data_IF_113773389220
#
_entry.id   IF_113773389220
#
_cell.length_a   1.000
_cell.length_b   1.000
_cell.length_c   1.000
_cell.angle_alpha   90.00
_cell.angle_beta   90.00
_cell.angle_gamma   90.00
#
_symmetry.space_group_name_H-M   'P 1'
#
loop_
_entity.id
_entity.type
_entity.pdbx_description
1 polymer ?
#
# COMPACT_ATOMS: atom_id res chain seq x y z
N UNK A 1 -35.06 60.14 12.54
CA UNK A 1 -35.04 60.84 14.09
C UNK A 1 -34.95 59.17 15.19
N UNK A 2 -34.08 59.19 16.15
CA UNK A 2 -34.50 59.65 17.64
C UNK A 2 -34.72 58.47 18.09
N UNK A 3 -34.73 57.69 19.38
CA UNK A 3 -33.18 57.75 20.34
C UNK A 3 -33.05 56.42 20.42
N UNK A 4 -32.25 56.01 21.41
CA UNK A 4 -31.63 55.47 22.50
C UNK A 4 -31.97 56.45 23.60
N UNK A 5 -31.99 56.10 24.86
CA UNK A 5 -30.90 55.28 25.42
C UNK A 5 -30.99 54.78 26.99
N UNK A 6 -29.76 53.88 26.91
CA UNK A 6 -28.63 53.71 28.52
C UNK A 6 -29.39 52.31 29.19
N UNK A 7 -28.32 52.32 29.85
CA UNK A 7 -27.95 52.09 31.20
C UNK A 7 -26.57 51.36 31.68
N UNK A 8 -25.38 52.04 31.94
CA UNK A 8 -24.15 51.51 31.71
C UNK A 8 -23.68 51.58 33.75
N UNK A 9 -23.22 50.62 33.87
CA UNK A 9 -22.12 50.57 35.47
C UNK A 9 -20.95 50.40 35.24
N UNK A 10 -19.78 51.51 35.36
CA UNK A 10 -18.45 51.08 35.61
C UNK A 10 -18.46 51.67 37.07
N UNK A 11 -17.33 50.64 37.70
CA UNK A 11 -16.95 51.04 39.06
C UNK A 11 -15.65 50.19 38.73
N UNK A 12 -14.44 51.07 39.30
CA UNK A 12 -12.63 51.18 39.13
C UNK A 12 -12.64 51.08 40.62
N UNK A 13 -11.54 50.41 41.27
CA UNK A 13 -10.43 50.81 42.25
C UNK A 13 -10.03 49.87 42.69
N UNK A 14 -8.81 49.34 43.01
CA UNK A 14 -8.14 48.42 44.25
C UNK A 14 -6.98 47.68 43.76
N UNK A 15 -5.63 48.21 43.85
CA UNK A 15 -4.25 48.19 43.36
C UNK A 15 -3.52 47.83 44.93
N UNK A 16 -3.14 46.46 44.68
CA UNK A 16 -2.13 46.32 45.33
C UNK A 16 -1.03 45.51 44.85
N UNK A 17 0.19 45.74 44.23
CA UNK A 17 1.58 45.47 43.67
C UNK A 17 2.51 45.04 45.06
N UNK A 18 2.84 43.91 44.52
CA UNK A 18 4.04 43.00 45.40
C UNK A 18 4.94 43.37 44.45
N UNK A 19 6.86 44.01 44.77
CA UNK A 19 7.52 44.39 43.85
C UNK A 19 8.54 43.72 44.79
N UNK A 20 9.75 42.75 44.45
CA UNK A 20 10.66 42.68 45.25
C UNK A 20 11.77 42.32 44.01
N UNK A 21 12.86 42.85 44.12
CA UNK A 21 13.90 43.26 42.95
C UNK A 21 14.92 42.44 43.74
N UNK A 22 16.26 42.03 42.94
CA UNK A 22 17.45 41.47 43.27
C UNK A 22 18.26 41.37 41.97
N UNK A 23 18.72 42.55 40.64
CA UNK A 23 19.83 42.11 40.59
C UNK A 23 20.70 41.54 41.00
N UNK A 24 21.47 40.94 39.50
CA UNK A 24 22.59 40.52 39.27
C UNK A 24 23.30 40.91 37.69
N UNK A 25 24.33 41.61 37.78
CA UNK A 25 24.42 42.34 36.42
C UNK A 25 24.95 41.79 34.58
N UNK A 26 24.22 41.79 33.97
CA UNK A 26 24.82 41.73 32.69
C UNK A 26 26.24 42.68 32.23
N UNK A 27 27.08 41.89 31.86
CA UNK A 27 28.32 42.72 30.57
C UNK A 27 27.87 42.67 29.41
N UNK A 28 27.54 43.90 28.70
CA UNK A 28 27.55 43.86 27.50
C UNK A 28 28.77 44.79 26.98
N UNK A 29 29.21 43.86 26.16
CA UNK A 29 30.36 44.53 24.44
C UNK A 29 31.71 44.32 24.88
N UNK A 30 32.33 43.72 24.03
CA UNK A 30 33.14 43.97 22.51
C UNK A 30 33.95 43.02 21.94
N UNK A 31 33.96 43.23 20.52
CA UNK A 31 34.04 42.12 19.50
C UNK A 31 35.31 41.13 19.30
N UNK A 32 35.84 40.55 18.52
CA UNK A 32 35.47 40.85 17.19
C UNK A 32 35.39 39.27 16.89
N UNK A 33 35.17 39.08 15.04
CA UNK A 33 35.51 37.66 14.62
C UNK A 33 34.56 36.35 14.29
N UNK A 34 33.96 36.33 13.49
CA UNK A 34 33.27 35.22 12.89
C UNK A 34 34.41 34.20 12.70
N UNK A 35 34.48 33.03 13.51
CA UNK A 35 34.92 31.42 13.13
C UNK A 35 34.35 30.27 12.98
N UNK A 36 33.68 29.24 12.32
CA UNK A 36 32.87 27.98 12.05
C UNK A 36 32.87 27.40 13.37
N UNK A 37 31.41 26.68 13.93
CA UNK A 37 31.15 25.59 14.41
C UNK A 37 31.17 25.83 15.75
N UNK A 38 29.65 25.01 16.41
CA UNK A 38 29.56 24.88 17.47
C UNK A 38 29.88 24.11 18.04
N UNK A 39 30.49 23.83 19.29
CA UNK A 39 30.69 23.01 20.27
C UNK A 39 29.30 21.82 20.34
N UNK A 40 29.14 20.54 19.72
CA UNK A 40 28.59 19.71 19.81
C UNK A 40 27.59 19.54 21.33
N UNK A 41 26.73 20.00 21.68
CA UNK A 41 26.08 20.13 23.51
C UNK A 41 25.21 18.24 23.36
N UNK A 42 26.10 17.38 22.29
CA UNK A 42 25.01 15.80 22.57
C UNK A 42 26.45 15.09 22.39
N UNK A 43 27.52 15.10 23.06
CA UNK A 43 28.64 14.19 22.53
C UNK A 43 28.04 13.67 24.26
N UNK A 44 27.18 13.67 25.17
CA UNK A 44 26.67 12.73 26.04
C UNK A 44 25.65 12.30 25.97
N UNK A 45 25.61 10.77 26.89
CA UNK A 45 24.01 10.11 26.99
C UNK A 45 23.38 10.85 27.53
N UNK A 46 23.28 11.41 28.31
CA UNK A 46 22.55 12.60 29.12
C UNK A 46 22.15 13.50 28.29
N UNK A 47 22.52 13.98 27.04
CA UNK A 47 21.79 15.18 26.80
C UNK A 47 22.23 14.85 24.69
N UNK A 48 21.63 13.84 24.94
CA UNK A 48 21.48 12.88 23.43
C UNK A 48 20.48 14.21 22.15
N UNK A 49 20.96 14.07 21.14
CA UNK A 49 20.46 14.81 20.15
C UNK A 49 18.80 13.96 19.83
N UNK A 50 18.06 14.52 19.65
CA UNK A 50 16.70 13.69 19.47
C UNK A 50 16.56 13.43 17.69
N UNK A 51 15.97 12.67 17.60
CA UNK A 51 15.54 12.11 16.31
C UNK A 51 13.94 12.18 16.31
N UNK A 52 13.04 13.28 15.43
CA UNK A 52 11.97 13.44 15.02
C UNK A 52 11.38 12.25 14.97
N UNK A 53 9.88 12.44 15.16
CA UNK A 53 9.04 11.30 14.83
C UNK A 53 7.93 11.82 14.28
N UNK A 54 7.13 11.45 13.32
CA UNK A 54 7.28 10.53 12.22
C UNK A 54 8.44 10.42 11.42
N UNK A 55 9.24 9.39 11.58
CA UNK A 55 10.37 9.19 10.06
C UNK A 55 10.14 8.55 9.06
N UNK A 56 9.48 9.51 7.78
CA UNK A 56 10.11 8.51 6.15
C UNK A 56 11.60 8.57 6.23
N UNK A 57 12.35 9.81 6.41
CA UNK A 57 13.69 9.21 6.07
C UNK A 57 14.45 10.80 7.43
N UNK A 58 15.33 10.88 8.26
CA UNK A 58 16.00 12.22 8.33
C UNK A 58 17.88 11.70 7.94
N UNK A 59 17.79 12.86 8.26
CA UNK A 59 19.56 13.13 8.02
C UNK A 59 20.42 14.45 8.74
N UNK A 60 21.06 13.86 9.83
CA UNK A 60 21.51 14.78 10.47
C UNK A 60 23.54 14.74 10.40
N UNK A 61 23.83 15.62 10.04
CA UNK A 61 25.08 16.14 10.44
C UNK A 61 25.53 16.51 11.61
N UNK A 62 26.80 15.99 11.77
CA UNK A 62 27.69 16.23 12.99
C UNK A 62 29.24 16.52 12.53
N UNK A 63 29.72 17.45 13.61
CA UNK A 63 31.34 17.30 13.81
C UNK A 63 31.96 16.68 14.78
N UNK A 64 32.11 15.53 14.79
CA UNK A 64 32.50 15.07 16.07
C UNK A 64 34.60 15.08 16.47
N UNK A 65 34.93 16.18 16.02
CA UNK A 65 36.62 16.45 15.90
C UNK A 65 36.84 16.77 17.18
N UNK A 66 35.79 17.22 18.09
CA UNK A 66 35.84 18.02 19.59
C UNK A 66 35.00 16.98 20.36
N UNK A 67 34.14 16.10 20.16
CA UNK A 67 33.56 15.29 21.22
C UNK A 67 34.17 14.56 21.98
N UNK A 68 33.59 14.17 23.28
CA UNK A 68 34.88 13.41 24.09
C UNK A 68 33.35 12.15 24.79
N UNK A 69 34.11 11.15 25.21
CA UNK A 69 33.97 9.74 26.08
C UNK A 69 33.36 10.43 27.25
N UNK A 70 32.12 10.31 27.69
CA UNK A 70 31.50 10.42 29.12
C UNK A 70 32.06 9.43 30.52
N UNK A 71 32.27 10.02 31.01
CA UNK A 71 32.93 8.93 31.94
C UNK A 71 31.37 8.06 32.55
N UNK A 72 31.92 6.56 32.04
CA UNK A 72 30.99 5.48 32.37
C UNK A 72 30.12 4.82 31.15
N UNK A 73 30.61 5.73 30.05
CA UNK A 73 29.72 5.08 29.14
C UNK A 73 30.26 3.29 28.57
N UNK A 74 29.52 3.20 27.65
CA UNK A 74 29.38 1.58 27.28
C UNK A 74 30.55 1.50 26.29
N UNK A 75 31.63 0.58 26.20
CA UNK A 75 32.13 0.02 24.70
C UNK A 75 31.67 -0.76 23.94
N UNK A 76 31.20 -0.63 22.84
CA UNK A 76 30.41 -1.33 21.69
C UNK A 76 30.85 -2.42 21.48
N UNK A 77 29.85 -3.61 21.62
CA UNK A 77 30.39 -4.70 21.61
C UNK A 77 31.40 -5.69 20.01
N UNK A 78 30.60 -4.51 19.21
CA UNK A 78 31.18 -4.65 17.77
C UNK A 78 33.12 -4.34 18.16
N UNK A 79 33.34 -3.67 19.15
CA UNK A 79 34.75 -2.60 18.92
C UNK A 79 35.70 -3.93 18.69
N UNK A 80 36.69 -3.14 17.90
CA UNK A 80 38.26 -4.23 17.51
C UNK A 80 38.82 -3.41 18.82
N UNK A 81 40.37 -3.93 19.22
CA UNK A 81 41.29 -3.50 20.57
C UNK A 81 41.64 -1.94 20.11
N UNK A 82 41.19 -1.74 21.17
CA UNK A 82 41.28 0.01 21.84
C UNK A 82 40.45 0.67 22.76
N UNK A 83 41.13 1.72 23.18
CA UNK A 83 39.63 2.70 23.73
C UNK A 83 39.30 3.42 22.78
N UNK A 84 37.86 4.19 22.35
CA UNK A 84 37.69 5.10 21.78
C UNK A 84 37.90 6.37 22.85
N UNK A 85 37.46 7.62 21.99
CA UNK A 85 38.28 8.88 21.89
C UNK A 85 37.03 9.71 22.10
N UNK A 86 36.08 9.44 21.11
CA UNK A 86 35.08 10.34 20.56
C UNK A 86 33.90 9.60 20.39
N UNK A 87 32.87 10.16 21.13
CA UNK A 87 31.49 9.84 21.06
C UNK A 87 30.48 10.59 20.35
N UNK A 88 29.22 10.64 20.52
CA UNK A 88 27.98 11.46 20.36
C UNK A 88 26.87 10.24 19.91
N UNK A 89 25.33 11.11 21.12
CA UNK A 89 24.10 10.28 21.35
C UNK A 89 23.45 10.81 20.59
N UNK A 90 22.62 9.89 19.40
CA UNK A 90 21.32 10.72 19.06
C UNK A 90 20.19 9.55 20.47
N UNK A 91 19.13 10.02 20.54
CA UNK A 91 18.11 9.30 21.08
C UNK A 91 16.63 9.31 20.22
N UNK A 92 15.78 8.05 20.12
CA UNK A 92 14.15 8.35 19.73
C UNK A 92 13.57 7.10 19.92
N UNK A 93 12.47 7.85 20.05
CA UNK A 93 11.18 7.27 20.68
C UNK A 93 10.18 7.23 19.42
N UNK A 94 9.84 6.20 18.92
CA UNK A 94 8.99 5.37 18.12
C UNK A 94 7.57 5.57 18.78
N UNK A 95 6.42 6.44 18.20
CA UNK A 95 5.25 6.47 18.22
C UNK A 95 4.46 5.31 18.04
N UNK A 96 5.17 4.44 17.49
CA UNK A 96 4.21 3.25 16.79
C UNK A 96 5.29 2.03 16.38
N UNK A 97 5.27 0.67 16.99
CA UNK A 97 6.36 -0.05 16.49
C UNK A 97 6.56 0.28 14.95
N UNK A 98 7.90 -0.08 14.43
CA UNK A 98 8.59 -0.10 13.35
C UNK A 98 9.87 -0.75 12.83
N UNK A 99 10.07 -1.10 11.73
CA UNK A 99 11.38 -1.43 11.74
C UNK A 99 11.88 -0.34 10.85
N UNK A 100 13.33 0.15 11.61
CA UNK A 100 14.29 1.44 11.11
C UNK A 100 15.89 0.81 10.93
N UNK A 101 16.21 1.20 9.29
CA UNK A 101 17.17 1.04 9.03
C UNK A 101 18.62 2.36 9.74
N UNK A 102 19.17 2.53 10.47
CA UNK A 102 20.09 3.39 10.82
C UNK A 102 21.43 2.90 10.29
N UNK A 103 22.09 4.60 9.67
CA UNK A 103 23.63 4.37 8.93
C UNK A 103 24.20 5.48 9.32
N UNK A 104 25.93 5.28 9.01
CA UNK A 104 26.53 6.49 9.09
C UNK A 104 27.00 6.87 7.83
N UNK A 105 26.29 7.01 6.53
CA UNK A 105 26.87 6.90 5.19
C UNK A 105 27.07 8.19 4.68
N UNK A 106 28.79 8.35 3.85
CA UNK A 106 29.06 9.48 3.91
C UNK A 106 29.53 10.23 5.10
N UNK A 107 29.72 9.59 5.81
CA UNK A 107 30.85 9.86 7.15
C UNK A 107 32.46 9.98 6.63
N UNK A 108 33.32 10.86 6.92
CA UNK A 108 34.54 10.74 6.77
C UNK A 108 35.65 10.05 7.51
N UNK A 109 35.26 9.14 8.63
CA UNK A 109 35.94 7.73 9.30
C UNK A 109 35.48 7.10 9.42
N UNK A 110 35.81 6.03 10.21
CA UNK A 110 35.27 4.84 10.61
C UNK A 110 34.52 4.73 11.59
N UNK A 111 33.72 4.72 11.28
CA UNK A 111 32.37 4.47 12.33
C UNK A 111 31.91 3.31 13.28
N UNK A 112 31.58 3.55 14.51
CA UNK A 112 30.95 2.10 15.28
C UNK A 112 29.47 2.53 15.54
N UNK A 113 28.75 1.75 15.53
CA UNK A 113 27.31 2.20 15.49
C UNK A 113 26.85 1.27 16.36
N UNK A 114 26.13 1.65 17.61
CA UNK A 114 25.83 0.35 18.80
C UNK A 114 24.47 1.69 18.74
N UNK A 115 23.36 0.24 19.30
CA UNK A 115 22.30 0.83 19.59
C UNK A 115 21.72 0.10 21.10
N UNK A 116 21.32 1.38 22.19
CA UNK A 116 20.94 0.54 23.51
C UNK A 116 19.57 0.92 24.03
N UNK A 117 18.58 0.24 24.05
CA UNK A 117 17.46 -0.10 24.75
C UNK A 117 17.34 0.54 26.13
N UNK A 118 16.63 1.38 26.48
CA UNK A 118 15.73 2.08 28.02
C UNK A 118 16.59 2.65 28.61
N UNK A 119 18.02 2.22 28.27
CA UNK A 119 19.59 2.64 29.41
C UNK A 119 20.99 2.12 28.16
N UNK A 120 22.17 3.01 28.43
CA UNK A 120 22.71 3.25 28.21
C UNK A 120 23.67 1.62 28.10
N UNK A 121 23.01 0.93 29.33
CA UNK A 121 23.52 -0.48 29.91
C UNK A 121 22.79 -1.62 29.25
N UNK A 122 22.52 -1.67 27.93
CA UNK A 122 21.62 -2.84 27.41
C UNK A 122 21.52 -2.49 25.97
N UNK A 123 22.71 -2.56 25.21
CA UNK A 123 23.19 -2.89 23.98
C UNK A 123 21.98 -4.04 23.37
N UNK A 124 21.43 -3.92 22.25
CA UNK A 124 20.76 -4.72 21.55
C UNK A 124 21.27 -4.68 20.21
N UNK A 125 22.42 -4.16 19.39
CA UNK A 125 22.63 -4.01 18.23
C UNK A 125 24.06 -3.24 18.18
N UNK A 126 25.13 -3.42 17.45
CA UNK A 126 26.58 -3.37 17.35
C UNK A 126 26.57 -3.51 15.55
N UNK A 127 27.02 -2.40 14.54
CA UNK A 127 27.77 -2.93 13.77
C UNK A 127 29.38 -1.90 13.71
N UNK A 128 30.54 -2.18 13.03
CA UNK A 128 31.53 -1.82 12.69
C UNK A 128 32.35 -1.70 11.23
N UNK A 129 31.34 -2.76 10.67
CA UNK A 129 31.68 -2.94 8.98
C UNK A 129 33.47 -3.34 8.78
N UNK A 130 33.84 -3.77 9.90
CA UNK A 130 35.43 -4.10 10.16
C UNK A 130 36.76 -4.28 8.75
N UNK A 131 36.27 -4.03 7.63
CA UNK A 131 36.98 -4.56 6.75
C UNK A 131 37.21 -3.78 5.37
N UNK A 132 36.58 -2.70 5.43
CA UNK A 132 36.76 -1.33 4.63
C UNK A 132 36.29 -0.27 4.21
N UNK A 133 36.59 0.49 5.82
CA UNK A 133 36.32 1.94 5.76
C UNK A 133 35.14 2.15 5.44
N UNK A 134 34.04 1.10 5.33
CA UNK A 134 32.59 1.28 4.73
C UNK A 134 31.78 1.99 5.83
N UNK A 135 30.38 2.76 5.72
CA UNK A 135 29.95 3.04 6.86
C UNK A 135 28.82 2.32 7.64
N UNK A 136 28.76 2.43 8.97
CA UNK A 136 28.18 1.58 9.40
C UNK A 136 26.66 1.52 9.54
N UNK A 137 26.10 0.22 9.51
CA UNK A 137 24.43 0.34 8.98
C UNK A 137 24.20 -0.91 9.71
N UNK A 138 22.43 -0.83 10.50
CA UNK A 138 22.65 -1.19 11.17
C UNK A 138 20.47 -1.58 10.98
N UNK A 139 19.99 -3.07 10.89
CA UNK A 139 18.14 -3.06 10.63
C UNK A 139 18.17 -3.49 11.90
N UNK A 140 17.30 -2.79 12.46
CA UNK A 140 16.79 -3.35 13.45
C UNK A 140 14.84 -3.14 14.18
N UNK A 141 14.06 -4.06 14.92
CA UNK A 141 12.49 -3.40 15.08
C UNK A 141 13.01 -2.25 16.22
N UNK A 142 11.86 -1.43 16.20
CA UNK A 142 11.63 -0.49 17.65
C UNK A 142 10.77 -0.56 17.59
N UNK A 143 10.19 -0.71 18.87
CA UNK A 143 8.40 -0.66 19.64
C UNK A 143 8.57 0.61 20.86
N UNK A 144 6.95 1.17 20.23
CA UNK A 144 6.34 2.13 20.72
C UNK A 144 6.23 1.58 22.48
N UNK A 145 6.56 3.15 23.52
CA UNK A 145 6.79 2.85 24.42
C UNK A 145 8.22 2.80 25.11
N UNK A 146 9.11 2.79 24.33
CA UNK A 146 10.77 2.20 24.49
C UNK A 146 11.42 3.79 24.17
N UNK A 147 12.35 3.69 24.38
CA UNK A 147 13.59 4.92 24.51
C UNK A 147 14.54 4.05 23.85
N UNK A 148 15.17 4.70 22.16
CA UNK A 148 16.14 4.30 21.67
C UNK A 148 17.17 4.82 21.85
N UNK A 149 18.57 4.48 22.14
CA UNK A 149 19.57 5.27 21.83
C UNK A 149 20.69 4.65 21.28
N UNK A 150 21.07 6.04 19.79
CA UNK A 150 22.38 5.48 18.92
C UNK A 150 23.45 6.31 19.47
N UNK A 151 24.34 5.44 19.90
CA UNK A 151 25.85 5.87 20.00
C UNK A 151 26.89 5.69 18.56
N UNK A 152 27.44 6.47 18.29
CA UNK A 152 28.55 6.61 17.37
C UNK A 152 29.62 7.05 17.45
N UNK A 153 30.72 6.14 17.58
CA UNK A 153 31.84 6.60 17.56
C UNK A 153 32.98 6.08 16.38
N UNK A 154 34.24 6.57 16.80
CA UNK A 154 35.17 5.91 16.22
C UNK A 154 35.62 4.41 16.28
N UNK A 155 35.94 3.44 15.08
CA UNK A 155 36.92 2.42 15.54
C UNK A 155 38.40 2.62 16.11
N UNK A 156 39.11 3.11 15.46
CA UNK A 156 40.30 3.04 16.18
C UNK A 156 40.86 4.01 17.50
N UNK A 157 41.42 3.72 18.36
CA UNK A 157 42.20 4.55 19.18
C UNK A 157 42.89 5.83 19.28
N UNK A 158 42.60 7.25 19.58
CA UNK A 158 43.53 8.29 18.94
C UNK A 158 42.85 8.38 17.52
N UNK A 159 41.81 7.96 16.92
CA UNK A 159 41.25 9.16 15.90
C UNK A 159 40.73 10.34 16.21
N UNK A 160 40.53 11.64 15.19
CA UNK A 160 41.25 12.68 15.32
C UNK A 160 39.34 12.90 15.41
N UNK A 161 38.54 12.03 15.59
CA UNK A 161 36.89 12.19 15.13
C UNK A 161 36.65 12.53 13.48
N UNK A 162 35.61 13.14 13.42
CA UNK A 162 35.51 13.64 11.75
C UNK A 162 33.70 14.27 11.35
N UNK A 163 33.85 14.22 10.47
CA UNK A 163 32.30 14.39 9.76
C UNK A 163 31.49 13.44 9.99
N UNK A 164 30.37 13.30 10.72
CA UNK A 164 29.53 12.47 10.64
C UNK A 164 28.17 12.57 9.87
N UNK A 165 28.04 12.21 9.12
CA UNK A 165 26.58 12.25 8.93
C UNK A 165 25.96 10.69 9.40
N UNK A 166 24.96 11.10 10.05
CA UNK A 166 23.90 9.92 11.00
C UNK A 166 22.53 10.23 10.23
N UNK A 167 21.94 9.08 9.48
CA UNK A 167 20.84 8.60 8.70
C UNK A 167 19.89 7.73 9.90
N UNK A 168 18.89 8.30 10.06
CA UNK A 168 17.82 7.00 10.73
C UNK A 168 16.47 7.37 9.57
N UNK A 169 15.81 6.15 9.34
CA UNK A 169 14.82 5.90 8.21
C UNK A 169 13.93 4.57 8.61
N UNK A 170 12.38 4.79 8.40
CA UNK A 170 11.81 3.91 8.56
C UNK A 170 12.02 2.86 7.10
N UNK A 171 12.16 1.55 7.21
CA UNK A 171 11.88 0.85 6.15
C UNK A 171 10.25 0.95 5.59
N UNK A 172 10.07 0.90 4.79
CA UNK A 172 8.65 0.70 4.31
C UNK A 172 8.16 -0.79 4.21
N UNK A 173 6.82 -1.20 4.33
CA UNK A 173 6.20 -2.01 4.29
C UNK A 173 6.97 -2.73 3.67
N UNK A 174 6.56 -4.12 3.56
CA UNK A 174 7.70 -5.21 2.64
C UNK A 174 6.88 -5.53 1.23
N UNK A 175 5.88 -4.57 1.26
CA UNK A 175 5.16 -4.84 -0.28
C UNK A 175 5.05 -2.97 -0.95
N UNK A 176 6.07 -2.55 -0.31
CA UNK A 176 6.27 -0.83 -0.58
C UNK A 176 7.12 -0.97 -2.34
N UNK A 177 7.56 -1.97 -2.56
CA UNK A 177 8.06 -1.97 -3.67
C UNK A 177 7.53 -3.25 -4.90
N UNK A 178 6.83 -2.80 -6.08
CA UNK A 178 6.28 -3.46 -7.54
C UNK A 178 6.66 -5.08 -7.19
N UNK A 179 7.86 -4.98 -7.21
CA UNK A 179 8.37 -6.50 -7.23
C UNK A 179 8.32 -6.95 -5.74
N UNK A 180 7.53 -6.88 -4.77
CA UNK A 180 7.23 -7.36 -3.67
C UNK A 180 5.96 -7.29 -3.51
N UNK A 181 5.16 -6.69 -4.37
CA UNK A 181 3.65 -6.94 -4.58
C UNK A 181 2.65 -8.04 -3.37
N UNK A 182 2.29 -7.49 -2.78
CA UNK A 182 1.62 -8.29 -1.89
C UNK A 182 -0.06 -9.69 -1.96
N UNK A 183 0.41 -10.63 -2.99
CA UNK A 183 -1.05 -11.58 -3.15
C UNK A 183 -2.23 -11.36 -2.35
N UNK A 184 -3.11 -10.82 -2.72
CA UNK A 184 -4.35 -10.84 -2.20
C UNK A 184 -4.73 -12.26 -2.34
N UNK A 185 -5.33 -13.44 -1.20
CA UNK A 185 -5.77 -14.52 -0.94
C UNK A 185 -7.22 -13.93 -0.98
N UNK A 186 -8.07 -15.28 0.21
CA UNK A 186 -9.52 -15.22 0.21
C UNK A 186 -9.57 -13.71 1.38
N UNK A 187 -8.33 -14.19 2.38
CA UNK A 187 -8.58 -13.28 3.55
C UNK A 187 -8.69 -11.95 3.24
N UNK A 188 -10.17 -11.19 4.23
CA UNK A 188 -10.23 -9.90 3.81
C UNK A 188 -10.20 -9.30 5.08
N UNK A 189 -10.18 -7.89 5.50
CA UNK A 189 -9.28 -6.89 5.25
C UNK A 189 -7.54 -7.51 5.43
N UNK A 190 -6.90 -6.93 4.51
CA UNK A 190 -5.18 -6.82 4.88
C UNK A 190 -4.95 -5.68 5.39
N UNK A 191 -4.10 -5.86 6.26
CA UNK A 191 -3.64 -4.27 6.71
C UNK A 191 -2.05 -4.32 6.69
N UNK A 192 -2.00 -3.13 6.60
CA UNK A 192 -0.16 -2.64 5.93
C UNK A 192 -0.21 -1.28 6.95
N UNK A 193 0.87 -0.81 7.13
CA UNK A 193 1.26 0.46 7.81
C UNK A 193 2.04 1.36 6.90
N UNK A 194 1.52 2.37 6.18
CA UNK A 194 2.57 3.01 5.06
C UNK A 194 3.50 3.44 5.41
N UNK A 195 4.03 4.32 7.10
CA UNK A 195 5.23 5.16 7.23
C UNK A 195 6.64 4.52 6.95
N UNK A 196 7.13 5.38 6.22
CA UNK A 196 8.68 4.49 5.44
C UNK A 196 8.25 4.03 4.04
N UNK A 197 6.79 3.53 3.65
CA UNK A 197 6.88 3.94 2.23
C UNK A 197 7.09 4.60 0.79
N UNK A 198 7.77 3.98 0.14
CA UNK A 198 8.60 4.98 -0.84
C UNK A 198 7.74 4.98 -2.24
N UNK A 199 8.02 5.67 -3.04
CA UNK A 199 7.89 5.49 -4.71
C UNK A 199 9.17 5.43 -5.55
N UNK A 200 8.74 4.67 -6.07
CA UNK A 200 10.00 3.54 -6.72
C UNK A 200 9.97 4.33 -8.50
N UNK A 201 10.96 4.57 -8.90
CA UNK A 201 11.07 5.27 -10.48
C UNK A 201 10.23 4.43 -11.71
N UNK A 202 9.30 5.16 -12.33
CA UNK A 202 8.51 4.56 -13.48
C UNK A 202 7.23 4.02 -12.27
N UNK A 203 6.72 4.16 -11.15
CA UNK A 203 5.46 4.06 -11.14
C UNK A 203 4.52 4.90 -11.49
N UNK A 204 3.53 4.32 -12.20
CA UNK A 204 2.28 5.47 -12.77
C UNK A 204 1.52 5.44 -11.86
N UNK A 205 2.63 7.09 -11.25
CA UNK A 205 1.52 7.75 -9.89
C UNK A 205 1.05 9.24 -10.68
N UNK A 206 0.22 8.62 -12.39
CA UNK A 206 -0.14 9.82 -12.84
C UNK A 206 -1.48 9.90 -12.45
N UNK A 207 -2.53 11.40 -12.13
CA UNK A 207 -2.79 11.86 -11.76
C UNK A 207 -4.37 10.75 -11.38
N UNK A 208 -4.58 10.22 -10.78
CA UNK A 208 -5.89 9.88 -10.63
C UNK A 208 -6.68 10.75 -10.23
N UNK A 209 -7.82 11.28 -11.08
CA UNK A 209 -8.73 12.61 -11.57
C UNK A 209 -8.14 14.02 -10.74
N UNK A 210 -6.74 14.10 -11.07
CA UNK A 210 -6.03 15.25 -11.54
C UNK A 210 -4.77 15.08 -9.73
N UNK A 211 -5.21 14.16 -9.42
CA UNK A 211 -4.91 14.38 -7.83
C UNK A 211 -3.29 12.88 -7.92
N UNK A 212 -2.21 13.73 -7.15
CA UNK A 212 -1.32 12.62 -7.02
C UNK A 212 -1.28 12.06 -5.58
N UNK A 213 -0.11 10.80 -5.61
CA UNK A 213 -0.65 10.03 -4.41
C UNK A 213 0.94 9.84 -4.36
N UNK A 214 1.54 9.31 -3.41
CA UNK A 214 2.98 8.97 -2.60
C UNK A 214 2.90 7.81 -1.53
N UNK A 215 4.06 7.29 -1.02
CA UNK A 215 4.09 6.55 -0.30
C UNK A 215 2.93 5.19 -0.23
N UNK A 216 3.31 4.26 -1.80
CA UNK A 216 2.59 3.77 -1.96
C UNK A 216 3.33 2.22 -1.72
N UNK A 217 1.68 1.65 -1.67
CA UNK A 217 2.20 -0.54 -1.34
C UNK A 217 1.39 -1.25 -2.25
N UNK A 218 1.88 -2.00 -2.90
CA UNK A 218 1.41 -2.54 -3.72
C UNK A 218 0.77 -4.46 -3.31
N UNK A 219 -0.11 -4.83 -4.29
CA UNK A 219 -0.86 -5.63 -3.99
C UNK A 219 -0.85 -6.25 -5.65
N UNK A 220 -1.73 -7.75 -5.11
CA UNK A 220 -1.61 -8.50 -6.74
C UNK A 220 -2.68 -9.67 -6.48
N UNK A 221 -3.85 -9.41 -7.50
CA UNK A 221 -5.19 -9.68 -7.68
C UNK A 221 -4.84 -10.77 -9.04
N UNK A 222 -4.88 -12.16 -8.92
CA UNK A 222 -5.06 -13.35 -10.05
C UNK A 222 -6.85 -13.53 -10.11
N UNK A 223 -7.85 -13.32 -10.79
CA UNK A 223 -8.95 -14.37 -10.82
C UNK A 223 -8.96 -15.10 -11.54
N UNK A 224 -9.64 -16.31 -10.70
CA UNK A 224 -10.01 -17.75 -11.96
C UNK A 224 -11.06 -17.46 -12.62
N UNK A 225 -12.36 -16.92 -12.21
CA UNK A 225 -13.50 -16.70 -12.99
C UNK A 225 -13.81 -14.96 -13.23
N UNK A 226 -15.10 -15.01 -14.40
CA UNK A 226 -15.09 -13.69 -14.37
C UNK A 226 -15.69 -13.26 -12.98
N UNK A 227 -15.33 -11.95 -12.97
CA UNK A 227 -15.99 -11.35 -11.27
C UNK A 227 -15.74 -10.35 -11.38
N UNK A 228 -16.56 -9.34 -10.73
CA UNK A 228 -16.91 -7.97 -10.33
C UNK A 228 -15.93 -8.01 -8.91
N UNK A 229 -15.09 -7.46 -9.25
CA UNK A 229 -14.37 -7.26 -7.65
C UNK A 229 -14.55 -5.53 -7.13
N UNK A 230 -14.25 -5.40 -5.87
CA UNK A 230 -14.78 -3.81 -5.48
C UNK A 230 -12.93 -4.09 -4.68
N UNK A 231 -12.68 -3.23 -4.63
CA UNK A 231 -11.47 -2.43 -3.86
C UNK A 231 -11.28 -1.69 -2.93
N UNK A 232 -11.31 -1.72 -1.17
CA UNK A 232 -11.95 -0.23 -0.61
C UNK A 232 -11.39 -0.41 0.45
N UNK A 233 -10.62 0.69 1.19
CA UNK A 233 -9.68 1.09 1.72
C UNK A 233 -10.36 1.49 3.48
N UNK A 234 -11.72 1.08 3.09
CA UNK A 234 -12.48 1.77 4.71
C UNK A 234 -11.61 1.51 5.93
N UNK A 235 -12.06 2.26 6.97
CA UNK A 235 -10.91 1.92 8.21
C UNK A 235 -9.76 2.57 8.23
N UNK A 236 -9.35 2.92 6.89
CA UNK A 236 -7.66 3.40 7.29
C UNK A 236 -7.93 5.10 8.03
N UNK A 237 -6.32 5.40 8.55
CA UNK A 237 -6.82 6.74 9.26
C UNK A 237 -5.94 7.65 8.78
N UNK A 238 -5.71 7.45 7.24
CA UNK A 238 -4.83 8.99 6.28
C UNK A 238 -5.93 8.69 5.03
N UNK A 239 -5.77 9.88 4.64
CA UNK A 239 -6.34 10.50 3.32
C UNK A 239 -6.02 9.31 2.02
N UNK A 240 -6.62 8.05 1.10
CA UNK A 240 -6.31 7.21 0.74
C UNK A 240 -6.50 7.34 -0.89
N UNK A 241 -5.30 7.26 -1.67
CA UNK A 241 -5.46 6.98 -2.71
C UNK A 241 -5.22 6.24 -3.17
N UNK A 242 -6.22 4.78 -4.48
CA UNK A 242 -6.18 3.66 -5.00
C UNK A 242 -6.24 3.94 -6.45
N UNK A 243 -5.79 2.83 -6.78
CA UNK A 243 -5.65 2.61 -8.04
C UNK A 243 -5.28 1.18 -8.59
N UNK A 244 -6.04 0.64 -9.94
CA UNK A 244 -5.68 -0.40 -9.97
C UNK A 244 -5.40 -0.44 -11.83
N UNK A 245 -4.23 -1.25 -12.03
CA UNK A 245 -3.66 -1.26 -13.63
C UNK A 245 -3.89 -3.06 -13.75
N UNK A 246 -3.30 -3.37 -15.02
CA UNK A 246 -3.15 -4.50 -15.67
C UNK A 246 -1.95 -4.48 -16.71
N UNK A 247 -1.00 -5.73 -16.36
CA UNK A 247 -0.34 -5.39 -17.57
C UNK A 247 1.13 -6.43 -16.62
N UNK A 248 1.94 -6.49 -18.05
CA UNK A 248 2.98 -7.39 -17.60
C UNK A 248 4.83 -7.12 -16.23
N UNK A 249 4.35 -5.62 -16.18
CA UNK A 249 5.56 -5.28 -15.69
C UNK A 249 5.14 -3.87 -15.37
N UNK A 250 5.89 -3.38 -14.11
CA UNK A 250 6.05 -1.70 -13.42
C UNK A 250 5.70 -0.89 -14.84
N UNK A 251 6.79 -1.01 -16.28
CA UNK A 251 6.66 0.06 -17.04
C UNK A 251 5.72 -0.10 -18.29
N UNK A 252 5.23 -1.80 -18.09
CA UNK A 252 3.65 -1.55 -19.16
C UNK A 252 2.67 -1.32 -18.34
N UNK A 253 2.78 -0.92 -17.21
CA UNK A 253 1.22 -1.10 -16.85
C UNK A 253 0.15 -0.08 -17.56
N UNK A 254 -1.10 -0.41 -17.53
CA UNK A 254 -2.11 0.00 -18.17
C UNK A 254 -3.36 0.31 -16.71
N UNK A 255 -3.72 1.17 -16.75
CA UNK A 255 -4.83 1.55 -15.66
C UNK A 255 -6.08 1.36 -15.80
N UNK A 256 -6.64 0.39 -15.37
CA UNK A 256 -8.51 -0.20 -15.58
C UNK A 256 -8.77 1.34 -14.95
N UNK A 257 -8.78 1.50 -13.47
CA UNK A 257 -9.59 2.02 -12.40
C UNK A 257 -8.79 2.79 -11.40
N UNK A 258 -9.07 3.92 -11.10
CA UNK A 258 -8.71 5.08 -9.51
C UNK A 258 -9.83 5.59 -8.87
N UNK A 259 -9.56 5.74 -7.92
CA UNK A 259 -10.63 6.46 -6.96
C UNK A 259 -9.18 7.63 -6.08
N UNK A 260 -10.47 8.65 -5.78
CA UNK A 260 -9.26 9.36 -4.30
C UNK A 260 -11.03 10.27 -4.28
N UNK A 261 -11.01 9.60 -2.96
CA UNK A 261 -12.54 10.31 -2.64
C UNK A 261 -11.64 12.19 -1.55
N UNK A 262 -11.76 12.74 -2.45
CA UNK A 262 -11.45 14.27 -1.71
C UNK A 262 -12.17 14.63 -0.73
N UNK A 263 -12.90 14.01 -0.10
CA UNK A 263 -13.95 14.59 1.01
C UNK A 263 -13.92 13.60 2.24
N UNK A 264 -13.22 12.36 2.11
CA UNK A 264 -12.81 11.66 3.07
C UNK A 264 -11.70 10.82 3.13
N UNK A 265 -11.04 9.73 4.10
CA UNK A 265 -9.91 9.13 4.16
C UNK A 265 -10.49 7.50 3.36
N UNK A 266 -11.15 7.28 2.35
CA UNK A 266 -11.38 6.03 2.28
C UNK A 266 -11.61 6.15 0.77
N UNK A 267 -10.87 5.68 -0.64
CA UNK A 267 -11.11 5.52 -1.48
C UNK A 267 -11.76 3.81 -1.73
N UNK A 268 -12.62 3.69 -3.16
CA UNK A 268 -13.10 2.89 -3.43
C UNK A 268 -13.45 2.71 -4.81
N UNK A 269 -12.69 1.77 -5.42
CA UNK A 269 -13.24 1.19 -7.22
C UNK A 269 -14.16 0.01 -7.13
N UNK A 270 -14.69 -0.21 -8.10
CA UNK A 270 -14.93 -1.59 -8.66
C UNK A 270 -15.12 -1.55 -9.77
N UNK A 271 -14.66 -2.88 -10.44
CA UNK A 271 -14.28 -3.26 -11.75
C UNK A 271 -14.27 -4.40 -12.31
N UNK A 272 -14.90 -5.06 -13.40
CA UNK A 272 -14.66 -6.36 -14.23
C UNK A 272 -13.43 -6.70 -13.99
N UNK A 273 -13.32 -7.61 -13.28
CA UNK A 273 -12.44 -8.94 -13.67
C UNK A 273 -12.16 -10.25 -14.50
N UNK A 274 -11.24 -10.49 -15.24
CA UNK A 274 -10.86 -11.45 -16.20
C UNK A 274 -10.22 -12.68 -16.11
N UNK A 275 -10.70 -13.95 -15.91
CA UNK A 275 -9.83 -14.80 -15.77
C UNK A 275 -8.71 -15.33 -16.09
N UNK A 276 -7.25 -15.04 -15.30
CA UNK A 276 -6.07 -15.70 -15.41
C UNK A 276 -5.20 -14.04 -15.51
N UNK A 277 -6.44 -13.06 -15.79
CA UNK A 277 -5.85 -11.49 -16.02
C UNK A 277 -5.36 -11.40 -14.04
N UNK A 278 -3.88 -10.72 -13.98
CA UNK A 278 -3.04 -10.34 -12.79
C UNK A 278 -3.32 -8.85 -12.86
N UNK A 279 -4.41 -8.03 -12.18
CA UNK A 279 -4.64 -6.69 -12.03
C UNK A 279 -3.97 -6.40 -10.59
N UNK A 280 -2.97 -5.49 -10.57
CA UNK A 280 -1.99 -4.93 -9.76
C UNK A 280 -2.86 -3.49 -9.42
N UNK A 281 -3.12 -3.59 -7.91
CA UNK A 281 -3.34 -2.80 -7.24
C UNK A 281 -2.22 -1.64 -6.23
N UNK A 282 -2.73 -0.59 -6.22
CA UNK A 282 -1.64 0.62 -6.24
C UNK A 282 -2.37 1.57 -4.60
N UNK A 283 -1.98 2.07 -3.59
CA UNK A 283 -2.49 2.01 -2.52
C UNK A 283 -1.38 3.31 -2.22
N UNK A 284 -1.89 4.50 -1.76
CA UNK A 284 -1.36 5.49 -1.02
C UNK A 284 -1.89 6.31 -0.32
N UNK A 285 -0.99 7.45 -0.05
CA UNK A 285 -1.85 8.84 0.56
C UNK A 285 -1.69 9.68 -0.68
N UNK A 286 -2.51 10.73 -0.07
CA UNK A 286 -2.56 11.71 -0.59
C UNK A 286 -1.82 12.72 -0.82
N UNK A 287 -0.84 13.05 -2.29
CA UNK A 287 0.78 13.71 -1.92
C UNK A 287 0.08 15.30 -2.78
N UNK A 288 0.42 15.96 -2.11
CA UNK A 288 -0.12 17.36 -2.25
C UNK A 288 1.39 18.02 -2.67
N UNK A 289 1.26 19.45 -3.40
CA UNK A 289 2.79 19.84 -3.85
C UNK A 289 3.41 20.52 -2.71
N UNK A 290 2.58 20.65 -1.60
CA UNK A 290 2.94 22.06 -0.68
C UNK A 290 3.05 21.09 1.26
N UNK A 291 3.00 19.38 0.87
CA UNK A 291 3.26 18.50 1.96
C UNK A 291 3.93 17.31 1.58
N UNK A 292 4.10 16.63 2.64
CA UNK A 292 4.80 15.11 2.14
C UNK A 292 3.74 14.05 1.79
N UNK A 293 3.40 13.28 1.28
CA UNK A 293 2.14 12.13 1.25
C UNK A 293 1.75 11.73 2.32
N UNK A 294 0.41 11.56 2.59
CA UNK A 294 -0.14 11.41 4.13
C UNK A 294 0.03 9.41 3.90
N UNK A 295 0.81 9.12 5.67
CA UNK A 295 0.49 7.64 5.80
C UNK A 295 -0.19 7.40 7.08
N UNK A 296 -0.42 6.26 7.11
CA UNK A 296 -0.98 5.68 8.00
C UNK A 296 -1.39 4.48 8.05
N UNK A 297 -2.17 3.59 8.65
CA UNK A 297 -2.75 2.67 9.10
C UNK A 297 -3.76 2.24 7.62
N UNK A 298 -3.38 1.36 6.93
CA UNK A 298 -4.16 1.21 5.69
C UNK A 298 -4.97 -0.23 6.23
N UNK A 299 -6.25 0.12 5.77
CA UNK A 299 -6.86 -1.78 6.23
C UNK A 299 -7.96 -1.94 4.67
N UNK A 300 -7.39 -2.63 3.91
CA UNK A 300 -7.35 -2.98 2.40
C UNK A 300 -8.68 -3.93 2.54
N UNK A 301 -9.83 -3.72 2.04
CA UNK A 301 -10.92 -4.59 1.70
C UNK A 301 -10.95 -4.85 0.01
N UNK A 302 -10.64 -6.30 0.19
CA UNK A 302 -10.59 -7.34 -1.18
C UNK A 302 -12.10 -7.68 -1.54
N UNK A 303 -13.10 -7.42 -2.28
CA UNK A 303 -14.53 -8.47 -2.63
C UNK A 303 -13.99 -8.65 -3.66
N UNK A 304 -14.62 -10.08 -3.94
CA UNK A 304 -15.11 -10.50 -4.97
C UNK A 304 -16.15 -11.24 -5.41
N UNK A 305 -16.99 -10.99 -6.21
CA UNK A 305 -18.44 -11.74 -6.61
C UNK A 305 -17.96 -12.40 -8.05
N UNK A 306 -18.50 -13.64 -8.39
CA UNK A 306 -18.11 -13.96 -9.35
C UNK A 306 -19.83 -14.05 -10.47
N UNK A 307 -19.00 -12.78 -11.61
CA UNK A 307 -20.37 -12.70 -12.43
C UNK A 307 -20.33 -13.60 -13.37
N UNK A 308 -21.77 -13.75 -13.45
CA UNK A 308 -21.94 -14.88 -14.19
C UNK A 308 -22.06 -16.23 -13.55
N UNK A 309 -23.35 -17.13 -13.93
CA UNK A 309 -23.75 -17.98 -13.28
C UNK A 309 -23.06 -19.49 -13.41
N UNK A 310 -22.35 -20.36 -12.31
CA UNK A 310 -21.21 -20.71 -12.69
C UNK A 310 -21.67 -22.27 -13.34
N UNK A 311 -21.23 -22.65 -14.33
CA UNK A 311 -21.52 -24.45 -14.37
C UNK A 311 -20.75 -24.99 -13.70
N UNK A 312 -20.29 -24.85 -12.51
CA UNK A 312 -19.57 -25.92 -11.79
C UNK A 312 -20.20 -26.86 -10.74
N UNK A 313 -19.76 -27.81 -10.66
CA UNK A 313 -20.17 -28.94 -9.37
C UNK A 313 -20.85 -29.92 -10.44
N UNK A 314 -20.74 -30.04 -11.35
CA UNK A 314 -21.41 -31.18 -11.81
C UNK A 314 -20.46 -31.91 -13.39
N UNK A 315 -20.37 -33.20 -13.16
CA UNK A 315 -19.33 -33.55 -14.37
C UNK A 315 -20.16 -33.71 -15.37
N UNK A 316 -19.23 -33.08 -16.77
CA UNK A 316 -19.69 -33.29 -17.85
C UNK A 316 -19.63 -34.44 -18.63
N UNK A 317 -20.74 -34.36 -19.20
CA UNK A 317 -20.81 -36.50 -20.21
C UNK A 317 -20.33 -35.72 -21.05
N UNK A 318 -19.78 -34.48 -22.08
CA UNK A 318 -19.38 -34.52 -23.18
C UNK A 318 -18.59 -32.86 -22.81
N UNK A 319 -17.00 -33.29 -23.68
CA UNK A 319 -16.05 -32.17 -23.03
C UNK A 319 -15.43 -32.60 -24.22
N UNK A 320 -15.11 -30.58 -24.67
CA UNK A 320 -14.41 -30.44 -25.57
C UNK A 320 -12.49 -30.40 -25.37
N UNK A 321 -12.13 -29.20 -26.10
CA UNK A 321 -10.24 -28.82 -26.07
C UNK A 321 -10.33 -27.40 -25.77
N UNK A 322 -8.90 -27.63 -25.72
CA UNK A 322 -8.60 -25.74 -25.43
C UNK A 322 -8.64 -25.15 -26.49
N UNK A 323 -9.30 -25.68 -28.11
CA UNK A 323 -8.87 -24.70 -29.27
C UNK A 323 -10.19 -25.54 -29.55
N UNK A 324 -10.82 -24.79 -30.90
CA UNK A 324 -12.41 -24.46 -31.28
C UNK A 324 -12.79 -25.89 -32.02
N UNK A 325 -14.06 -26.30 -30.80
CA UNK A 325 -14.91 -27.97 -31.48
C UNK A 325 -16.07 -27.22 -31.96
N UNK A 326 -16.62 -28.59 -32.36
CA UNK A 326 -17.77 -28.56 -32.74
C UNK A 326 -18.39 -30.35 -32.07
N UNK A 327 -19.32 -29.54 -31.29
CA UNK A 327 -20.16 -30.50 -30.30
C UNK A 327 -21.51 -30.70 -30.43
N UNK A 328 -22.03 -31.98 -30.54
CA UNK A 328 -23.09 -32.13 -30.72
C UNK A 328 -23.84 -33.18 -29.46
N UNK A 329 -24.90 -32.43 -28.96
CA UNK A 329 -25.35 -33.65 -27.64
C UNK A 329 -26.51 -34.48 -28.09
N UNK A 330 -27.11 -34.99 -27.13
CA UNK A 330 -27.75 -36.27 -27.45
C UNK A 330 -29.60 -35.86 -27.80
N UNK A 331 -30.16 -36.46 -28.07
CA UNK A 331 -32.16 -36.18 -27.90
C UNK A 331 -32.02 -36.27 -26.14
N UNK A 332 -31.33 -36.48 -25.09
CA UNK A 332 -31.89 -36.59 -23.96
C UNK A 332 -30.96 -35.74 -22.98
N UNK A 333 -30.94 -35.23 -21.84
CA UNK A 333 -30.26 -34.18 -21.17
C UNK A 333 -28.67 -34.38 -20.86
N UNK A 334 -28.07 -33.42 -21.43
CA UNK A 334 -26.51 -33.77 -21.61
C UNK A 334 -26.30 -32.25 -20.42
N UNK A 335 -25.05 -32.21 -19.98
CA UNK A 335 -23.99 -31.99 -19.75
C UNK A 335 -22.35 -31.35 -20.60
N UNK A 336 -22.18 -30.71 -20.81
CA UNK A 336 -21.22 -30.02 -22.18
C UNK A 336 -20.77 -28.91 -21.76
N UNK A 337 -19.36 -29.25 -21.93
CA UNK A 337 -18.14 -28.21 -21.71
C UNK A 337 -17.99 -27.99 -22.99
N UNK A 338 -17.56 -26.86 -23.10
CA UNK A 338 -16.31 -26.60 -24.76
C UNK A 338 -15.27 -26.28 -24.14
N UNK A 339 -14.88 -25.46 -23.26
CA UNK A 339 -13.90 -25.81 -21.88
C UNK A 339 -12.96 -24.13 -22.77
N UNK A 340 -12.00 -24.17 -23.81
CA UNK A 340 -11.53 -22.53 -24.36
C UNK A 340 -11.11 -23.20 -25.76
N UNK A 341 -11.23 -21.80 -26.96
CA UNK A 341 -11.57 -22.06 -28.08
C UNK A 341 -12.75 -21.24 -28.62
N UNK A 342 -13.12 -20.87 -29.90
CA UNK A 342 -14.35 -20.17 -30.25
C UNK A 342 -15.28 -21.80 -30.57
N UNK A 343 -16.04 -22.40 -29.59
CA UNK A 343 -16.86 -23.30 -29.75
C UNK A 343 -18.52 -23.31 -30.64
N UNK A 344 -18.97 -24.50 -31.14
CA UNK A 344 -20.18 -24.56 -31.89
C UNK A 344 -20.38 -25.51 -31.28
N UNK A 345 -21.64 -25.74 -29.98
CA UNK A 345 -22.36 -26.41 -29.76
C UNK A 345 -24.01 -25.82 -29.26
N UNK A 346 -24.58 -27.87 -30.22
CA UNK A 346 -25.69 -27.89 -30.19
C UNK A 346 -26.11 -29.04 -29.40
N UNK A 347 -26.96 -28.40 -28.24
CA UNK A 347 -27.49 -29.44 -26.93
C UNK A 347 -28.84 -30.51 -27.98
N UNK A 348 -29.40 -29.59 -28.53
CA UNK A 348 -30.62 -30.69 -29.54
C UNK A 348 -32.05 -30.72 -28.49
N UNK A 349 -31.92 -31.67 -27.57
CA UNK A 349 -32.85 -32.00 -26.75
C UNK A 349 -32.92 -32.73 -25.90
N UNK A 350 -33.68 -32.15 -24.65
CA UNK A 350 -33.38 -32.76 -22.91
C UNK A 350 -33.53 -31.58 -22.61
N UNK A 351 -33.16 -31.16 -21.18
CA UNK A 351 -33.03 -30.42 -20.86
C UNK A 351 -31.66 -30.18 -20.08
N UNK A 352 -30.74 -28.80 -20.81
CA UNK A 352 -28.97 -29.54 -20.77
C UNK A 352 -28.45 -28.38 -19.79
N UNK A 353 -27.30 -28.74 -19.66
CA UNK A 353 -26.32 -27.87 -19.24
C UNK A 353 -25.13 -27.51 -19.70
N UNK A 354 -25.04 -26.32 -20.44
CA UNK A 354 -23.89 -26.38 -21.52
C UNK A 354 -23.14 -24.99 -21.29
N UNK A 355 -21.38 -25.23 -21.70
CA UNK A 355 -20.78 -24.21 -21.03
C UNK A 355 -19.78 -24.08 -22.37
N UNK A 356 -19.95 -23.10 -22.76
CA UNK A 356 -18.73 -22.30 -23.18
C UNK A 356 -17.33 -22.62 -23.20
N UNK A 357 -17.06 -21.62 -22.87
CA UNK A 357 -15.83 -21.71 -22.04
C UNK A 357 -15.02 -20.33 -22.22
N UNK A 358 -13.60 -20.43 -22.63
CA UNK A 358 -13.23 -19.00 -22.71
C UNK A 358 -13.25 -19.04 -24.34
N UNK A 359 -13.43 -17.71 -25.02
CA UNK A 359 -13.92 -18.02 -26.65
C UNK A 359 -15.15 -17.29 -27.08
N UNK A 360 -15.35 -16.77 -28.63
CA UNK A 360 -16.11 -16.08 -28.82
C UNK A 360 -17.28 -17.59 -29.44
N UNK A 361 -18.46 -17.95 -28.32
CA UNK A 361 -18.87 -19.39 -28.44
C UNK A 361 -19.96 -18.72 -28.98
N UNK A 362 -20.73 -19.96 -29.91
CA UNK A 362 -21.98 -20.31 -30.55
C UNK A 362 -22.75 -21.42 -29.98
N UNK A 363 -23.53 -21.06 -28.99
CA UNK A 363 -24.31 -22.01 -28.05
C UNK A 363 -25.63 -22.20 -28.70
N UNK A 364 -26.39 -23.42 -28.76
CA UNK A 364 -28.11 -23.46 -28.92
C UNK A 364 -28.15 -25.28 -27.69
N UNK A 365 -29.16 -24.41 -27.13
CA UNK A 365 -30.36 -25.42 -26.29
C UNK A 365 -30.66 -26.30 -27.13
N UNK A 366 -31.67 -25.90 -27.79
CA UNK A 366 -32.58 -26.98 -28.80
C UNK A 366 -33.69 -26.77 -27.83
N UNK A 367 -34.26 -28.38 -27.92
CA UNK A 367 -35.96 -28.57 -26.94
C UNK A 367 -35.42 -29.03 -25.85
N UNK A 368 -35.98 -28.49 -24.48
CA UNK A 368 -36.48 -28.39 -23.49
C UNK A 368 -35.89 -27.32 -22.51
N UNK A 369 -35.71 -27.18 -20.94
CA UNK A 369 -35.79 -25.98 -20.23
C UNK A 369 -34.18 -26.03 -20.26
N UNK A 370 -33.30 -25.17 -21.02
CA UNK A 370 -31.87 -25.37 -20.52
C UNK A 370 -31.12 -24.47 -19.95
N UNK A 371 -29.84 -24.51 -19.70
CA UNK A 371 -29.19 -23.87 -19.04
C UNK A 371 -27.83 -23.48 -19.75
N UNK A 372 -27.66 -22.14 -20.71
CA UNK A 372 -26.45 -22.12 -21.18
C UNK A 372 -25.60 -21.06 -21.16
N UNK A 373 -24.63 -21.07 -20.63
CA UNK A 373 -23.21 -20.43 -20.05
C UNK A 373 -22.50 -20.25 -21.16
N UNK A 374 -21.93 -18.93 -21.41
CA UNK A 374 -21.23 -18.40 -22.53
C UNK A 374 -20.06 -18.53 -22.01
N UNK A 375 -19.55 -17.68 -20.84
CA UNK A 375 -18.49 -17.83 -19.91
C UNK A 375 -17.88 -16.32 -20.40
N UNK A 376 -16.29 -16.52 -21.37
CA UNK A 376 -15.69 -15.31 -21.58
C UNK A 376 -15.13 -15.23 -22.66
N UNK A 377 -15.90 -13.84 -23.46
CA UNK A 377 -15.92 -13.98 -25.06
C UNK A 377 -16.96 -13.25 -25.31
N UNK A 378 -16.89 -12.95 -26.68
CA UNK A 378 -18.17 -12.16 -27.42
C UNK A 378 -18.88 -13.38 -27.90
N UNK A 379 -20.27 -14.01 -26.94
CA UNK A 379 -20.76 -15.22 -27.15
C UNK A 379 -22.55 -14.77 -27.76
N UNK A 380 -23.03 -16.17 -28.59
CA UNK A 380 -24.19 -16.18 -29.09
C UNK A 380 -25.02 -17.62 -28.90
N UNK A 381 -26.21 -17.39 -27.73
CA UNK A 381 -26.80 -18.27 -27.45
C UNK A 381 -28.19 -18.24 -27.81
N UNK A 382 -28.62 -19.44 -27.85
CA UNK A 382 -30.01 -19.51 -28.42
C UNK A 382 -30.75 -20.41 -27.00
N UNK A 383 -31.75 -20.46 -26.82
CA UNK A 383 -32.09 -21.35 -25.95
C UNK A 383 -33.10 -21.94 -26.56
N UNK A 384 -33.70 -21.34 -27.54
CA UNK A 384 -34.93 -22.54 -28.64
C UNK A 384 -36.09 -22.63 -28.08
N UNK A 385 -36.63 -23.86 -27.43
CA UNK A 385 -37.77 -24.25 -27.18
C UNK A 385 -37.82 -24.92 -25.49
N UNK A 386 -38.83 -23.97 -25.11
CA UNK A 386 -38.63 -24.41 -23.47
C UNK A 386 -38.06 -23.09 -22.35
N UNK A 387 -38.51 -23.26 -21.08
CA UNK A 387 -38.07 -22.15 -20.16
C UNK A 387 -36.05 -22.28 -19.99
N UNK A 388 -35.94 -21.81 -21.20
CA UNK A 388 -34.32 -21.57 -20.61
C UNK A 388 -33.81 -20.55 -19.45
N UNK A 389 -32.89 -21.00 -19.60
CA UNK A 389 -31.73 -19.73 -18.79
C UNK A 389 -30.04 -19.35 -19.40
N UNK A 390 -30.28 -18.04 -19.94
CA UNK A 390 -28.98 -17.83 -20.71
C UNK A 390 -28.35 -16.81 -20.14
N UNK A 391 -26.69 -17.56 -19.71
CA UNK A 391 -26.12 -16.24 -18.92
C UNK A 391 -24.90 -15.84 -19.94
N UNK A 392 -24.27 -15.04 -20.79
CA UNK A 392 -23.18 -13.99 -21.49
C UNK A 392 -22.03 -14.54 -20.76
N UNK A 393 -22.48 -14.04 -19.34
CA UNK A 393 -21.17 -13.59 -18.47
C UNK A 393 -20.74 -12.22 -18.98
N UNK A 394 -19.31 -13.00 -19.52
CA UNK A 394 -17.90 -11.29 -19.62
C UNK A 394 -17.95 -11.02 -21.19
N UNK A 395 -18.40 -10.06 -22.04
CA UNK A 395 -17.96 -10.12 -23.70
C UNK A 395 -19.31 -9.35 -24.23
N UNK A 396 -18.99 -8.87 -25.23
CA UNK A 396 -20.67 -8.46 -25.90
C UNK A 396 -21.15 -9.52 -26.49
N UNK A 397 -22.08 -9.87 -25.80
CA UNK A 397 -22.97 -11.21 -25.72
C UNK A 397 -24.48 -10.76 -26.94
N UNK A 398 -24.76 -11.96 -27.41
CA UNK A 398 -25.98 -12.08 -28.13
C UNK A 398 -27.02 -13.38 -27.58
N UNK A 399 -28.21 -13.06 -26.67
CA UNK A 399 -28.55 -13.74 -25.91
C UNK A 399 -30.37 -13.66 -26.80
N UNK A 400 -30.78 -14.98 -27.30
CA UNK A 400 -31.97 -14.91 -27.38
C UNK A 400 -32.45 -16.21 -27.04
N UNK A 401 -33.48 -15.72 -25.99
CA UNK A 401 -34.54 -16.96 -25.74
C UNK A 401 -35.26 -18.16 -26.56
N UNK A 402 -36.05 -16.99 -27.80
CA UNK A 402 -36.90 -17.76 -28.82
C UNK A 402 -38.24 -18.15 -28.54
N UNK A 403 -38.25 -19.15 -28.19
CA UNK A 403 -39.88 -19.72 -27.89
C UNK A 403 -39.88 -20.08 -26.21
N UNK A 404 -40.96 -19.71 -25.53
CA UNK A 404 -41.17 -20.20 -23.79
C UNK A 404 -41.23 -18.94 -23.07
N UNK A 405 -41.04 -18.94 -21.85
CA UNK A 405 -40.67 -18.03 -20.67
C UNK A 405 -39.43 -18.21 -20.02
N UNK A 406 -38.41 -16.88 -20.62
CA UNK A 406 -36.88 -17.18 -21.02
C UNK A 406 -36.62 -16.43 -19.46
N UNK A 407 -35.16 -16.46 -18.68
CA UNK A 407 -34.42 -15.57 -18.09
C UNK A 407 -32.85 -15.20 -19.06
N UNK A 408 -33.03 -14.09 -19.34
CA UNK A 408 -31.81 -14.01 -20.03
C UNK A 408 -30.70 -12.77 -19.11
N UNK A 409 -29.49 -13.19 -19.25
CA UNK A 409 -28.65 -11.78 -18.46
C UNK A 409 -27.39 -11.94 -19.29
N UNK A 410 -27.01 -10.74 -20.20
CA UNK A 410 -26.11 -10.17 -20.71
C UNK A 410 -24.94 -10.89 -20.01
N UNK A 411 -24.60 -9.86 -18.76
CA UNK A 411 -23.55 -9.74 -17.75
C UNK A 411 -22.94 -8.48 -17.76
N UNK A 412 -21.37 -8.56 -17.99
CA UNK A 412 -20.31 -7.79 -18.29
C UNK A 412 -20.11 -7.30 -19.53
N UNK A 413 -20.45 -6.54 -20.30
CA UNK A 413 -20.50 -5.92 -21.62
C UNK A 413 -21.59 -5.03 -22.01
N UNK A 414 -21.21 -4.87 -23.27
CA UNK A 414 -22.92 -3.94 -24.14
C UNK A 414 -23.55 -5.41 -24.80
N UNK A 415 -24.46 -5.81 -24.27
CA UNK A 415 -25.27 -7.39 -24.55
C UNK A 415 -26.45 -6.83 -25.54
N UNK A 416 -26.84 -7.70 -26.01
CA UNK A 416 -28.15 -7.83 -26.88
C UNK A 416 -28.91 -8.89 -26.73
N UNK A 417 -30.02 -8.41 -26.00
CA UNK A 417 -31.31 -9.46 -25.85
C UNK A 417 -32.53 -9.23 -26.66
N UNK A 418 -32.62 -10.19 -27.65
CA UNK A 418 -33.75 -9.99 -28.27
C UNK A 418 -34.64 -10.92 -27.71
N UNK A 419 -35.97 -10.89 -27.36
CA UNK A 419 -37.05 -11.25 -26.41
C UNK A 419 -38.11 -11.88 -27.21
N UNK A 420 -38.63 -12.88 -26.59
CA UNK A 420 -40.70 -13.14 -27.19
C UNK A 420 -40.95 -12.75 -25.61
N UNK A 421 -41.43 -12.93 -24.74
CA UNK A 421 -42.61 -12.83 -23.68
C UNK A 421 -41.48 -13.24 -22.13
N UNK A 422 -40.37 -12.28 -22.38
CA UNK A 422 -38.89 -13.38 -21.39
C UNK A 422 -38.36 -12.16 -20.67
N UNK A 423 -38.01 -13.01 -19.20
CA UNK A 423 -37.22 -11.07 -18.11
C UNK A 423 -35.82 -11.03 -18.82
N UNK A 424 -36.09 -9.83 -18.61
CA UNK A 424 -34.47 -9.33 -19.64
C UNK A 424 -33.68 -8.77 -18.99
N UNK A 425 -32.41 -8.93 -19.75
CA UNK A 425 -31.36 -7.82 -19.25
C UNK A 425 -31.51 -6.63 -18.95
#
# INVERSE_FOLDING_TARGET
MYRIPFRRHIGICGLVAVLVLLVGALPAGAGTSDGPTPRANWDDYYHPRWVSDPLPYQDIYADTSWTTIQAGEPVPSCRGAGADSHSVWYAYQPATDAYIQVDTFDSNYDTVLAVYRDSWSTEIACNDDAWNAAPSQLWLPVYSGHTYYFRVSEYSAGGSGGSLWFQVQREGPANDKFAYTQPVGNQSPWTAYTVGATTQANEPLAACESIYFGATVWYSLTVAVNSSVTVDTFGSDFDTVLAVYTGPSLGLLTRVICDDDTSGYRSRVQFPAVPGTTYWIQVGGYDSPWALPEVGNLILHVARTATGATCQGVAATIVGTAGPDIINGTSGPDVIAGLGGNDTINGQGGNDRICGGAGADKISGGTGADRLYGQAGNDLLYGGGGNDRLYGAGGNDQLFGQTGYDILRGGLGADTCATGEDVVC
#
